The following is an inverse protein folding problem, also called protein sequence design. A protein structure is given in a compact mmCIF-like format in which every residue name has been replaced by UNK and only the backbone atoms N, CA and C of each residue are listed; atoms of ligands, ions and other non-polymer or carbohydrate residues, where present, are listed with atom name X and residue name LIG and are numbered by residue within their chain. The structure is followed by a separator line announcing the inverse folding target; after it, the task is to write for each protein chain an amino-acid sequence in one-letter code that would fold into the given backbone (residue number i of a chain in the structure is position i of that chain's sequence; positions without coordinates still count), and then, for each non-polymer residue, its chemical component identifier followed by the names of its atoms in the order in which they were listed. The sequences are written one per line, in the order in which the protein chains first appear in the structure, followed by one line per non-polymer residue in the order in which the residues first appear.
data_IF_599860253946
#
_entry.id   IF_599860253946
#
_cell.length_a   1.000
_cell.length_b   1.000
_cell.length_c   1.000
_cell.angle_alpha   90.00
_cell.angle_beta   90.00
_cell.angle_gamma   90.00
#
_symmetry.space_group_name_H-M   'P 1'
#
loop_
_entity.id
_entity.type
_entity.pdbx_description
1 polymer ?
#
# COMPACT_ATOMS: atom_id res chain seq x y z
N UNK A 1 -20.65 0.33 4.28
CA UNK A 1 -19.33 -0.47 3.66
C UNK A 1 -18.85 0.47 3.34
N UNK A 2 -17.93 1.65 2.67
CA UNK A 2 -16.95 2.69 1.83
C UNK A 2 -16.80 1.85 0.90
N UNK A 3 -16.92 2.37 -0.74
CA UNK A 3 -16.02 2.08 -1.35
C UNK A 3 -14.83 2.73 -1.51
N UNK A 4 -13.72 1.80 -1.28
CA UNK A 4 -12.20 2.17 -1.60
C UNK A 4 -12.48 2.62 -3.16
N UNK A 5 -12.23 3.87 -3.15
CA UNK A 5 -12.31 4.49 -4.58
C UNK A 5 -10.49 4.29 -5.38
N UNK A 6 -10.89 4.45 -6.62
CA UNK A 6 -9.77 4.29 -7.37
C UNK A 6 -8.33 5.11 -7.36
N UNK A 7 -8.92 6.05 -7.03
CA UNK A 7 -8.04 7.09 -6.17
C UNK A 7 -7.00 6.87 -4.90
N UNK A 8 -7.40 5.68 -4.02
CA UNK A 8 -7.42 5.90 -3.09
C UNK A 8 -6.02 4.53 -2.70
N UNK A 9 -5.97 3.34 -4.44
CA UNK A 9 -5.29 2.95 -4.52
C UNK A 9 -4.37 3.22 -5.01
N UNK A 10 -4.61 4.17 -6.04
CA UNK A 10 -3.33 4.73 -6.86
C UNK A 10 -2.39 5.78 -5.78
N UNK A 11 -2.82 6.43 -4.98
CA UNK A 11 -1.94 7.05 -3.90
C UNK A 11 -1.31 6.19 -3.10
N UNK A 12 -2.12 5.06 -2.61
CA UNK A 12 -1.03 4.25 -2.08
C UNK A 12 -0.21 3.27 -2.39
N UNK A 13 -0.18 3.28 -4.05
CA UNK A 13 0.69 2.63 -4.86
C UNK A 13 1.75 3.12 -4.85
N UNK A 14 1.48 4.17 -4.94
CA UNK A 14 3.06 5.63 -5.30
C UNK A 14 3.09 5.81 -3.64
N UNK A 15 2.46 5.47 -3.09
CA UNK A 15 3.48 5.35 -1.89
C UNK A 15 4.44 4.57 -1.58
N UNK A 16 3.85 3.50 -1.58
CA UNK A 16 4.82 2.16 -1.61
C UNK A 16 5.99 1.53 -3.06
N UNK A 17 5.75 2.59 -4.12
CA UNK A 17 6.47 2.75 -5.37
C UNK A 17 8.11 3.52 -4.85
N UNK A 18 7.71 4.60 -3.97
CA UNK A 18 8.38 5.17 -3.13
C UNK A 18 9.34 4.68 -2.19
N UNK A 19 8.26 3.93 -0.96
CA UNK A 19 8.87 3.71 0.03
C UNK A 19 9.05 1.93 0.11
N UNK A 20 9.92 1.46 -0.67
CA UNK A 20 10.02 0.08 -0.71
C UNK A 20 9.56 -0.78 0.20
N UNK A 21 10.03 -0.60 1.92
CA UNK A 21 9.48 -1.16 2.69
C UNK A 21 8.83 -0.61 4.05
N UNK A 22 8.04 -0.74 4.61
CA UNK A 22 7.49 -0.04 5.28
C UNK A 22 6.74 -0.77 6.31
N UNK A 23 6.78 -0.25 7.93
CA UNK A 23 6.11 -0.91 8.94
C UNK A 23 4.70 -0.82 9.22
N UNK A 24 4.02 -1.71 9.41
CA UNK A 24 2.45 -1.66 8.97
C UNK A 24 1.77 -0.26 10.03
N UNK A 25 1.99 0.26 11.04
CA UNK A 25 1.95 0.95 11.94
C UNK A 25 2.07 2.59 11.17
N UNK A 26 3.28 2.28 10.53
CA UNK A 26 3.85 3.48 9.69
C UNK A 26 2.89 3.80 8.31
N UNK A 27 2.52 2.47 7.88
CA UNK A 27 2.07 2.60 6.45
C UNK A 27 0.46 2.83 6.80
N UNK A 28 -0.11 2.84 7.67
CA UNK A 28 -1.18 2.94 7.95
C UNK A 28 -1.70 4.56 8.25
N UNK A 29 -0.74 5.03 9.43
CA UNK A 29 -0.76 6.71 9.57
C UNK A 29 -0.51 7.44 8.39
N UNK A 30 0.69 6.60 7.48
CA UNK A 30 1.19 7.77 6.25
C UNK A 30 -0.17 7.58 5.03
N UNK A 31 -0.61 6.43 5.11
CA UNK A 31 -1.52 6.57 4.16
C UNK A 31 -3.09 7.09 4.59
N UNK A 32 -3.44 7.50 5.82
CA UNK A 32 -4.50 8.96 6.29
C UNK A 32 -4.02 9.93 6.13
N UNK A 33 -2.68 10.32 6.35
CA UNK A 33 -1.98 11.60 6.18
C UNK A 33 -1.98 12.19 4.86
N UNK A 34 -2.15 11.24 3.91
CA UNK A 34 -2.20 11.11 2.66
C UNK A 34 -3.85 11.49 1.71
N UNK A 35 -4.85 10.99 3.01
CA UNK A 35 -6.05 11.37 2.47
C UNK A 35 -6.30 10.12 2.35
N UNK A 36 -6.35 9.32 2.42
CA UNK A 36 -6.68 7.62 2.18
C UNK A 36 -7.59 7.65 3.21
N UNK A 37 -8.93 7.35 2.69
CA UNK A 37 -9.98 6.89 3.51
C UNK A 37 -9.94 5.81 4.90
N UNK A 38 -9.69 4.62 4.08
CA UNK A 38 -9.50 3.29 4.29
C UNK A 38 -8.29 2.58 3.91
N UNK A 39 -7.17 2.93 5.13
CA UNK A 39 -6.12 2.47 4.50
C UNK A 39 -6.01 1.02 4.71
N UNK A 40 -6.16 0.46 5.98
CA UNK A 40 -6.04 -0.79 6.53
C UNK A 40 -7.00 -1.81 4.90
N UNK A 41 -8.17 -1.28 4.19
CA UNK A 41 -8.79 -2.01 3.47
C UNK A 41 -7.91 -1.82 2.01
N UNK A 42 -7.39 -0.53 1.75
CA UNK A 42 -6.48 -0.64 0.46
C UNK A 42 -4.95 -1.21 0.70
N UNK A 43 -4.70 -1.48 1.86
CA UNK A 43 -3.26 -2.53 2.04
C UNK A 43 -3.93 -3.55 1.53
N UNK A 44 -5.13 -3.97 1.89
CA UNK A 44 -5.45 -5.23 1.96
C UNK A 44 -5.76 -5.59 0.52
N UNK A 45 -6.32 -4.67 -0.26
CA UNK A 45 -6.65 -4.85 -1.89
C UNK A 45 -4.88 -4.84 -2.64
N UNK A 46 -4.00 -4.13 -2.12
CA UNK A 46 -2.73 -4.10 -2.80
C UNK A 46 -2.27 -5.50 -2.75
N UNK A 47 -2.36 -6.40 -1.46
CA UNK A 47 -1.89 -7.30 -0.78
C UNK A 47 -2.35 -8.61 -1.87
N UNK A 48 -3.71 -8.28 -1.59
CA UNK A 48 -4.32 -9.22 -2.64
C UNK A 48 -4.31 -9.02 -4.14
N UNK A 49 -3.77 -7.86 -4.68
CA UNK A 49 -3.02 -7.49 -6.41
C UNK A 49 -1.91 -8.18 -6.62
N UNK A 50 -1.55 -8.40 -5.20
CA UNK A 50 0.44 -8.29 -5.38
C UNK A 50 1.28 -7.35 -5.63
N UNK A 51 0.77 -6.32 -5.19
CA UNK A 51 1.24 -4.97 -5.70
C UNK A 51 2.61 -5.14 -4.30
N UNK A 52 2.07 -5.30 -2.83
CA UNK A 52 2.43 -5.57 -1.89
C UNK A 52 2.62 -7.14 -1.45
N UNK A 53 3.83 -7.30 -0.95
CA UNK A 53 3.78 -8.21 0.25
C UNK A 53 3.93 -8.16 1.77
N UNK A 54 3.66 -9.14 2.70
CA UNK A 54 3.34 -8.77 3.79
C UNK A 54 4.73 -9.89 4.77
N UNK A 55 5.41 -8.97 5.53
CA UNK A 55 6.46 -9.40 6.20
C UNK A 55 6.40 -9.44 7.74
N UNK A 56 7.28 -9.81 8.47
CA UNK A 56 7.59 -9.71 10.10
C UNK A 56 7.34 -8.60 10.50
N UNK A 57 5.64 -7.64 10.41
CA UNK A 57 5.47 -6.04 10.96
C UNK A 57 5.77 -5.27 9.91
N UNK A 58 5.75 -5.59 8.52
CA UNK A 58 6.26 -4.60 7.19
C UNK A 58 5.58 -5.18 6.27
N UNK A 59 4.99 -4.16 5.40
CA UNK A 59 4.56 -4.16 3.94
C UNK A 59 5.96 -3.84 2.96
N UNK A 60 6.28 -4.49 2.52
CA UNK A 60 7.32 -4.76 0.74
C UNK A 60 6.41 -4.47 -0.10
N UNK A 61 6.79 -3.57 -1.07
CA UNK A 61 6.86 -3.79 -2.39
C UNK A 61 7.07 -5.51 -3.22
N UNK A 62 6.13 -5.17 -3.87
CA UNK A 62 6.71 -6.49 -4.71
C UNK A 62 7.27 -5.64 -5.78
N UNK A 63 9.03 -5.58 -5.99
CA UNK A 63 9.29 -5.70 -7.68
C UNK A 63 9.13 -5.89 -8.55
N UNK A 64 8.44 -5.85 -9.53
CA UNK A 64 8.45 -6.39 -10.32
C UNK A 64 9.69 -6.49 -11.66
N UNK A 65 10.12 -7.88 -11.75
CA UNK A 65 11.39 -7.87 -12.29
C UNK A 65 11.23 -6.78 -13.73
N UNK A 66 12.28 -5.36 -13.31
CA UNK A 66 13.21 -4.63 -14.24
C UNK A 66 13.10 -5.90 -15.21
N UNK A 67 12.45 -5.93 -16.49
CA UNK A 67 12.96 -6.67 -17.60
C UNK A 67 14.34 -5.41 -17.94
N UNK A 68 15.82 -5.81 -17.46
CA UNK A 68 17.21 -5.42 -17.76
C UNK A 68 17.11 -5.26 -19.24
#
# INVERSE_FOLDING_TARGET
MGETTNKDIEVAKKYFVTNVSVGEIAAVRDLKALGVKEPERVIAELLRMNVIVKGDGCYNLLREKRKV
#
